data_IF_091261773675
#
_entry.id   IF_091261773675
#
_cell.length_a   1.000
_cell.length_b   1.000
_cell.length_c   1.000
_cell.angle_alpha   90.00
_cell.angle_beta   90.00
_cell.angle_gamma   90.00
#
_symmetry.space_group_name_H-M   'P 1'
#
loop_
_entity.id
_entity.type
_entity.pdbx_description
1 polymer ?
#
# COMPACT_ATOMS: atom_id res chain seq x y z
N UNK A 1 50.92 19.08 -8.26
CA UNK A 1 49.53 18.29 -7.87
C UNK A 1 49.21 17.28 -8.54
N UNK A 2 48.64 16.00 -8.39
CA UNK A 2 48.01 15.47 -9.51
C UNK A 2 46.61 15.14 -9.47
N UNK A 3 45.82 15.74 -10.66
CA UNK A 3 44.54 15.33 -10.57
C UNK A 3 44.00 14.39 -10.14
N UNK A 4 42.75 14.63 -9.27
CA UNK A 4 42.25 12.88 -8.61
C UNK A 4 41.73 12.49 -10.11
N UNK A 5 41.84 11.49 -9.79
CA UNK A 5 41.59 10.20 -10.93
C UNK A 5 40.43 10.92 -11.32
N UNK A 6 39.65 11.18 -12.40
CA UNK A 6 38.51 10.85 -13.53
C UNK A 6 37.60 9.50 -13.04
N UNK A 7 36.44 9.38 -12.57
CA UNK A 7 35.99 7.74 -12.18
C UNK A 7 34.96 7.97 -13.34
N UNK A 8 35.24 7.10 -14.07
CA UNK A 8 34.49 6.73 -15.29
C UNK A 8 32.98 6.04 -14.74
N UNK A 9 32.02 6.73 -15.09
CA UNK A 9 30.44 6.09 -15.12
C UNK A 9 30.18 5.43 -15.98
N UNK A 10 30.18 3.96 -16.06
CA UNK A 10 29.53 3.22 -16.67
C UNK A 10 27.99 2.71 -17.44
N UNK A 11 27.69 1.95 -18.08
CA UNK A 11 26.03 1.45 -18.39
C UNK A 11 25.98 0.36 -17.09
N UNK A 12 25.05 0.74 -16.21
CA UNK A 12 24.44 0.36 -15.28
C UNK A 12 23.88 -1.23 -15.74
N UNK A 13 23.56 -1.85 -17.08
CA UNK A 13 23.62 -3.07 -17.55
C UNK A 13 25.36 -3.84 -17.58
N UNK A 14 26.49 -3.36 -17.59
CA UNK A 14 27.70 -3.92 -17.43
C UNK A 14 27.98 -3.58 -16.22
N UNK A 15 27.43 -3.31 -15.18
CA UNK A 15 28.02 -2.81 -13.72
C UNK A 15 26.96 -3.98 -13.25
N UNK A 16 25.78 -4.69 -13.54
CA UNK A 16 24.89 -5.29 -13.06
C UNK A 16 25.71 -6.83 -13.22
N UNK A 17 26.67 -6.98 -14.07
CA UNK A 17 27.51 -8.17 -14.64
C UNK A 17 28.34 -8.21 -14.28
N UNK A 18 29.44 -6.89 -13.94
CA UNK A 18 30.74 -6.86 -13.71
C UNK A 18 30.58 -7.17 -11.80
N UNK A 19 29.36 -6.86 -10.97
CA UNK A 19 29.46 -6.89 -9.61
C UNK A 19 28.73 -8.56 -9.61
N UNK A 20 28.71 -9.47 -10.28
CA UNK A 20 27.74 -10.53 -10.95
C UNK A 20 26.63 -10.49 -10.03
N UNK A 21 25.34 -9.20 -10.00
CA UNK A 21 24.39 -9.45 -10.14
C UNK A 21 23.32 -10.02 -10.49
N UNK A 22 23.89 -10.14 -12.22
CA UNK A 22 23.02 -10.99 -12.72
C UNK A 22 23.88 -11.89 -13.82
N UNK A 23 23.50 -12.85 -14.75
CA UNK A 23 24.18 -13.80 -15.47
C UNK A 23 24.64 -13.61 -16.53
N UNK A 24 23.92 -11.98 -17.23
CA UNK A 24 24.57 -11.82 -18.70
C UNK A 24 23.77 -10.76 -18.79
N UNK A 25 24.38 -9.51 -19.90
CA UNK A 25 23.94 -8.09 -19.99
C UNK A 25 22.55 -8.25 -20.72
N UNK A 26 21.71 -9.23 -21.02
CA UNK A 26 20.30 -9.26 -21.66
C UNK A 26 19.99 -9.61 -20.36
N UNK A 27 19.81 -10.46 -19.48
CA UNK A 27 19.35 -10.47 -18.29
C UNK A 27 19.59 -9.60 -17.25
N UNK A 28 20.43 -8.23 -17.33
CA UNK A 28 20.43 -7.24 -16.79
C UNK A 28 19.14 -6.06 -17.23
N UNK A 29 19.30 -6.29 -19.13
CA UNK A 29 18.57 -5.35 -19.43
C UNK A 29 16.70 -5.56 -19.01
N UNK A 30 16.64 -7.01 -19.02
CA UNK A 30 14.80 -7.19 -18.54
C UNK A 30 14.65 -6.92 -17.01
N UNK A 31 15.77 -7.31 -16.33
CA UNK A 31 15.61 -7.02 -14.89
C UNK A 31 15.58 -5.42 -14.88
N UNK A 32 15.86 -4.35 -15.35
CA UNK A 32 15.78 -3.39 -15.38
C UNK A 32 14.76 -2.47 -15.69
N UNK A 33 14.43 -3.06 -17.06
CA UNK A 33 13.32 -2.43 -17.60
C UNK A 33 11.85 -3.35 -16.91
N UNK A 34 11.97 -4.70 -16.37
CA UNK A 34 11.23 -4.56 -15.24
C UNK A 34 11.10 -3.81 -13.94
N UNK A 35 11.78 -2.59 -13.88
CA UNK A 35 11.75 -2.14 -12.17
C UNK A 35 12.45 -3.01 -11.76
N UNK A 36 13.18 -4.06 -11.68
CA UNK A 36 13.73 -4.93 -10.47
C UNK A 36 15.37 -4.16 -9.71
N UNK A 37 15.47 -3.07 -10.73
CA UNK A 37 16.89 -2.21 -10.06
C UNK A 37 16.78 -1.00 -9.48
N UNK A 38 17.37 -0.72 -7.94
CA UNK A 38 17.65 0.37 -7.21
C UNK A 38 19.02 0.85 -7.54
N UNK A 39 19.66 1.92 -7.93
CA UNK A 39 20.90 2.10 -7.58
C UNK A 39 20.74 3.53 -6.55
N UNK A 40 21.60 3.39 -5.49
CA UNK A 40 21.36 4.61 -4.66
C UNK A 40 20.65 4.65 -4.09
N UNK A 41 19.89 3.45 -3.61
CA UNK A 41 18.19 3.51 -3.45
C UNK A 41 16.75 4.11 -4.43
N UNK A 42 17.20 4.62 -5.70
CA UNK A 42 16.54 4.75 -6.63
C UNK A 42 16.49 4.16 -7.43
N UNK A 43 14.95 4.25 -7.89
CA UNK A 43 14.71 2.62 -9.08
C UNK A 43 14.64 3.32 -10.41
N UNK A 44 15.87 2.56 -11.10
CA UNK A 44 16.13 2.82 -12.49
C UNK A 44 14.94 2.32 -13.69
N UNK A 45 15.04 2.80 -14.50
CA UNK A 45 14.31 2.02 -15.84
C UNK A 45 14.66 1.71 -17.12
N UNK A 46 16.22 2.24 -16.97
CA UNK A 46 16.93 2.58 -17.99
C UNK A 46 18.50 1.79 -17.85
N UNK A 47 18.76 0.43 -19.10
CA UNK A 47 19.95 -0.32 -18.85
C UNK A 47 20.98 0.29 -19.22
N UNK A 48 20.88 1.24 -20.34
CA UNK A 48 22.30 1.64 -20.64
C UNK A 48 22.22 3.82 -19.58
N UNK A 49 21.28 3.65 -18.10
CA UNK A 49 21.77 4.58 -17.82
C UNK A 49 23.28 4.27 -16.66
N UNK A 50 24.58 5.49 -17.07
CA UNK A 50 25.50 5.78 -16.72
C UNK A 50 25.41 5.96 -15.13
N UNK A 51 25.70 5.04 -14.51
CA UNK A 51 26.52 4.60 -12.60
C UNK A 51 27.70 4.91 -12.86
N UNK A 52 28.12 5.12 -11.36
CA UNK A 52 29.83 5.07 -10.94
C UNK A 52 29.64 3.50 -10.59
N UNK A 53 31.10 3.14 -10.79
CA UNK A 53 31.07 1.45 -10.83
C UNK A 53 31.15 1.05 -9.21
N UNK A 54 30.93 1.62 -8.31
CA UNK A 54 30.79 1.74 -6.84
C UNK A 54 29.72 2.05 -6.42
N UNK A 55 28.40 2.45 -7.29
CA UNK A 55 27.13 2.52 -6.98
C UNK A 55 27.06 1.68 -5.99
N UNK A 56 26.16 1.84 -5.28
CA UNK A 56 25.24 0.73 -4.52
C UNK A 56 24.07 0.50 -5.45
N UNK A 57 24.20 -0.66 -6.01
CA UNK A 57 23.27 -1.59 -7.04
C UNK A 57 22.51 -2.70 -5.83
N UNK A 58 21.24 -2.47 -6.05
CA UNK A 58 20.46 -3.94 -5.55
C UNK A 58 19.47 -4.18 -6.24
N UNK A 59 19.27 -5.65 -6.26
CA UNK A 59 18.33 -5.97 -7.14
C UNK A 59 17.13 -6.08 -5.97
N UNK A 60 16.09 -5.61 -6.55
CA UNK A 60 14.85 -4.96 -6.37
C UNK A 60 13.50 -6.24 -7.08
N UNK A 61 13.08 -7.31 -6.37
CA UNK A 61 12.19 -8.35 -6.92
C UNK A 61 10.68 -7.06 -7.82
N UNK A 62 10.89 -7.68 -8.41
CA UNK A 62 9.81 -6.58 -9.63
C UNK A 62 8.63 -6.37 -8.95
N UNK A 63 7.90 -5.28 -8.53
CA UNK A 63 6.70 -5.02 -7.90
C UNK A 63 5.63 -6.13 -8.27
N UNK A 64 5.25 -6.74 -7.00
CA UNK A 64 3.90 -7.64 -7.11
C UNK A 64 2.98 -6.77 -8.01
N UNK A 65 3.01 -5.65 -7.42
CA UNK A 65 1.44 -5.05 -7.16
C UNK A 65 1.79 -4.01 -8.10
N UNK A 66 0.70 -3.43 -8.52
CA UNK A 66 1.22 -1.68 -9.24
C UNK A 66 1.59 -0.67 -8.50
N UNK A 67 2.18 -1.10 -7.03
CA UNK A 67 2.88 -0.22 -6.16
C UNK A 67 2.79 -0.41 -4.86
N UNK A 68 4.04 -0.46 -4.46
CA UNK A 68 4.68 -1.41 -2.77
C UNK A 68 3.26 -1.01 -1.96
N UNK A 69 2.33 -0.41 -2.15
CA UNK A 69 0.93 -0.53 -1.37
C UNK A 69 0.10 -2.02 -1.11
N UNK A 70 0.25 -2.63 -2.30
CA UNK A 70 0.05 -3.88 -2.59
C UNK A 70 0.67 -4.58 -1.60
N UNK A 71 2.43 -5.14 -1.17
CA UNK A 71 2.75 -5.19 -0.35
C UNK A 71 2.29 -5.55 0.97
N UNK A 72 1.86 -4.63 1.54
CA UNK A 72 1.61 -4.33 2.59
C UNK A 72 0.26 -5.19 3.08
N UNK A 73 -0.55 -4.56 1.86
CA UNK A 73 -1.92 -5.54 1.80
C UNK A 73 -1.55 -6.92 1.85
N UNK A 74 -1.01 -7.33 1.29
CA UNK A 74 -0.84 -9.41 0.89
C UNK A 74 -0.38 -9.40 2.34
N UNK A 75 0.76 -8.74 2.82
CA UNK A 75 1.59 -9.45 4.54
C UNK A 75 0.06 -9.11 5.21
N UNK A 76 -1.28 -8.27 5.08
CA UNK A 76 -1.87 -8.20 6.16
C UNK A 76 -2.67 -9.33 6.32
N UNK A 77 -2.80 -10.14 4.52
CA UNK A 77 -4.24 -10.83 4.66
C UNK A 77 -3.04 -11.74 5.24
N UNK A 78 -2.18 -12.31 4.65
CA UNK A 78 -1.48 -13.49 5.04
C UNK A 78 -1.61 -14.19 6.73
N UNK A 79 -1.29 -12.57 7.62
CA UNK A 79 -1.12 -12.34 8.91
C UNK A 79 -2.14 -12.74 9.84
N UNK A 80 -3.36 -12.19 9.10
CA UNK A 80 -4.71 -12.61 9.57
C UNK A 80 -5.63 -13.32 9.04
N UNK A 81 -4.88 -14.42 8.34
CA UNK A 81 -5.66 -15.85 7.50
C UNK A 81 -7.04 -15.26 6.89
N UNK A 82 -6.91 -14.31 5.91
CA UNK A 82 -8.01 -13.51 4.59
C UNK A 82 -8.53 -13.89 3.54
N UNK A 83 -8.70 -14.67 3.47
CA UNK A 83 -8.48 -14.98 2.00
C UNK A 83 -9.66 -14.32 1.18
N UNK A 84 -9.32 -13.43 0.14
CA UNK A 84 -10.27 -12.12 -0.73
C UNK A 84 -10.99 -13.65 -1.39
N UNK A 85 -10.80 -14.43 -1.98
CA UNK A 85 -11.48 -15.52 -3.01
C UNK A 85 -12.77 -15.42 -3.13
N UNK A 86 -13.45 -14.92 -4.29
CA UNK A 86 -14.88 -14.46 -4.19
C UNK A 86 -15.47 -13.41 -3.84
N UNK A 87 -14.83 -12.83 -2.47
CA UNK A 87 -15.23 -11.42 -2.15
C UNK A 87 -15.76 -10.77 -3.21
N UNK A 88 -16.46 -9.51 -2.52
CA UNK A 88 -17.06 -8.29 -3.00
C UNK A 88 -16.12 -7.17 -2.30
N UNK A 89 -14.95 -6.44 -2.84
CA UNK A 89 -14.23 -5.64 -1.85
C UNK A 89 -14.46 -4.42 -2.19
N UNK A 90 -14.26 -2.96 -1.23
CA UNK A 90 -13.79 -2.44 -1.24
C UNK A 90 -12.47 -1.38 -0.80
N UNK A 91 -11.86 -1.09 -1.91
CA UNK A 91 -10.91 -0.62 -1.39
C UNK A 91 -10.76 1.20 -1.36
N UNK A 92 -10.58 1.92 0.11
CA UNK A 92 -10.84 3.07 0.06
C UNK A 92 -9.42 3.94 0.69
N UNK A 93 -9.16 4.97 -0.62
CA UNK A 93 -8.18 5.71 -0.52
C UNK A 93 -7.05 4.44 -1.56
N UNK A 94 -8.24 4.27 -2.92
CA UNK A 94 -7.14 3.37 -4.27
C UNK A 94 -5.97 3.74 -4.50
N UNK A 95 -6.13 5.29 -4.62
CA UNK A 95 -4.94 6.14 -4.99
C UNK A 95 -3.91 5.65 -6.50
N UNK A 96 -3.21 4.64 -6.34
CA UNK A 96 -2.81 4.15 -7.46
C UNK A 96 -3.08 2.85 -8.15
N UNK A 97 -4.14 2.29 -7.02
CA UNK A 97 -4.87 0.47 -6.84
C UNK A 97 -3.96 0.00 -6.41
N UNK A 98 -3.05 -0.11 -5.83
CA UNK A 98 -2.26 -1.38 -5.52
C UNK A 98 -2.75 -2.08 -4.68
N UNK A 99 -3.77 -2.18 -3.55
CA UNK A 99 -4.88 -2.87 -2.65
C UNK A 99 -5.54 -3.70 -3.40
N UNK A 100 -6.08 -2.32 -4.97
CA UNK A 100 -7.26 -3.35 -5.90
C UNK A 100 -6.38 -4.31 -6.38
N UNK A 101 -4.94 -4.32 -7.09
CA UNK A 101 -4.41 -5.03 -7.53
C UNK A 101 -3.95 -6.47 -6.48
N UNK A 102 -3.61 -6.24 -5.73
CA UNK A 102 -3.63 -7.21 -4.50
C UNK A 102 -4.94 -8.50 -4.59
N UNK A 103 -6.00 -7.29 -3.88
CA UNK A 103 -7.36 -8.13 -4.15
C UNK A 103 -7.73 -8.66 -5.28
N UNK A 104 -7.28 -8.52 -6.45
CA UNK A 104 -8.09 -8.91 -7.69
C UNK A 104 -6.92 -10.34 -7.94
N UNK A 105 -5.83 -9.71 -7.55
CA UNK A 105 -4.67 -11.24 -7.76
C UNK A 105 -5.01 -12.41 -7.00
N UNK A 106 -5.55 -12.03 -5.62
CA UNK A 106 -5.97 -13.30 -4.51
C UNK A 106 -7.34 -13.68 -5.34
N UNK A 107 -8.05 -13.43 -5.79
CA UNK A 107 -9.07 -13.87 -6.26
C UNK A 107 -10.66 -13.07 -6.18
N UNK A 108 -10.35 -12.18 -5.93
CA UNK A 108 -11.61 -11.05 -5.47
C UNK A 108 -12.55 -11.01 -6.94
N UNK A 109 -13.72 -10.85 -6.86
CA UNK A 109 -15.00 -10.59 -7.75
C UNK A 109 -15.46 -9.55 -8.32
N UNK A 110 -15.36 -8.55 -7.28
CA UNK A 110 -15.06 -7.67 -7.90
C UNK A 110 -15.02 -6.12 -6.50
N UNK A 111 -14.86 -5.12 -7.06
CA UNK A 111 -13.46 -4.42 -6.09
C UNK A 111 -14.43 -2.96 -6.49
N UNK A 112 -14.95 -2.12 -5.96
CA UNK A 112 -15.57 -0.61 -5.34
C UNK A 112 -14.16 0.26 -5.07
N UNK A 113 -13.15 0.85 -5.74
CA UNK A 113 -12.50 1.49 -5.38
C UNK A 113 -12.71 2.96 -5.56
N UNK A 114 -12.05 3.31 -4.35
CA UNK A 114 -13.06 4.83 -4.01
C UNK A 114 -11.48 5.64 -3.53
N UNK A 115 -11.54 7.09 -4.17
CA UNK A 115 -10.52 7.69 -3.87
C UNK A 115 -10.92 8.87 -4.43
N UNK A 116 -10.57 10.23 -3.20
CA UNK A 116 -11.10 11.72 -3.20
C UNK A 116 -9.93 12.27 -4.79
N UNK A 117 -8.90 11.28 -5.10
CA UNK A 117 -8.31 11.92 -6.04
C UNK A 117 -8.40 11.70 -7.33
N UNK A 118 -8.06 12.12 -8.45
CA UNK A 118 -8.51 11.63 -9.83
C UNK A 118 -7.16 11.96 -10.66
N UNK A 119 -7.48 10.46 -11.64
CA UNK A 119 -6.26 10.22 -12.93
C UNK A 119 -5.15 9.22 -12.40
N UNK A 120 -4.80 9.15 -10.62
CA UNK A 120 -4.00 8.57 -10.40
C UNK A 120 -3.77 6.61 -10.02
N UNK A 121 -5.26 6.20 -10.57
CA UNK A 121 -5.41 5.01 -10.84
C UNK A 121 -4.62 4.27 -11.79
N UNK A 122 -4.03 3.13 -11.76
CA UNK A 122 -3.47 2.39 -12.73
C UNK A 122 -4.66 2.37 -13.91
N UNK A 123 -3.89 2.10 -15.22
CA UNK A 123 -4.76 1.81 -16.63
C UNK A 123 -5.46 0.53 -16.78
N UNK A 124 -4.58 -0.31 -16.30
CA UNK A 124 -4.93 -1.68 -16.38
C UNK A 124 -6.03 -1.97 -15.59
N UNK A 125 -5.96 -1.79 -14.61
CA UNK A 125 -7.02 -1.73 -13.09
C UNK A 125 -8.45 -1.41 -13.61
N UNK A 126 -8.41 0.04 -14.46
CA UNK A 126 -9.45 0.93 -14.62
C UNK A 126 -9.93 -0.18 -16.11
N UNK A 127 -9.40 -0.62 -16.90
CA UNK A 127 -9.77 -1.57 -17.49
C UNK A 127 -10.39 -2.88 -17.31
N UNK A 128 -10.38 -3.32 -16.07
CA UNK A 128 -10.54 -4.44 -15.39
C UNK A 128 -12.22 -4.65 -15.03
N UNK A 129 -12.57 -5.58 -15.40
CA UNK A 129 -14.19 -5.62 -15.83
C UNK A 129 -14.95 -5.79 -14.11
N UNK A 130 -13.83 -6.28 -13.39
CA UNK A 130 -14.04 -6.43 -11.96
C UNK A 130 -14.25 -5.42 -11.21
N UNK A 131 -13.69 -4.41 -11.70
CA UNK A 131 -13.04 -2.97 -11.17
C UNK A 131 -14.50 -1.73 -11.39
N UNK A 132 -14.85 -1.11 -10.02
CA UNK A 132 -16.07 0.02 -10.06
C UNK A 132 -15.23 0.95 -9.35
N UNK A 133 -14.40 1.64 -10.16
CA UNK A 133 -13.71 2.85 -9.78
C UNK A 133 -14.52 4.49 -9.67
N UNK A 134 -14.88 4.94 -8.36
CA UNK A 134 -15.22 5.96 -8.30
C UNK A 134 -14.11 7.77 -7.59
N UNK A 135 -13.75 7.96 -8.57
CA UNK A 135 -12.54 8.88 -8.19
C UNK A 135 -13.25 10.34 -7.97
N UNK A 136 -12.70 11.38 -7.42
CA UNK A 136 -13.49 12.49 -6.68
C UNK A 136 -14.39 12.15 -5.79
N UNK A 137 -14.38 10.93 -4.67
CA UNK A 137 -15.52 10.25 -4.15
C UNK A 137 -15.14 10.48 -2.39
N UNK A 138 -15.82 10.96 -1.63
CA UNK A 138 -15.35 10.84 -0.45
C UNK A 138 -16.14 9.81 0.55
N UNK A 139 -15.90 8.80 0.76
CA UNK A 139 -15.89 7.61 1.43
C UNK A 139 -17.19 8.45 2.27
N UNK A 140 -16.85 9.37 3.36
CA UNK A 140 -17.86 9.62 3.81
C UNK A 140 -19.57 9.99 3.61
N UNK A 141 -19.52 10.15 2.07
CA UNK A 141 -20.97 10.40 1.70
C UNK A 141 -21.43 9.88 0.98
N UNK A 142 -20.60 8.32 0.89
CA UNK A 142 -21.03 7.35 0.13
C UNK A 142 -22.64 6.28 0.23
N UNK A 143 -23.09 6.17 -0.53
CA UNK A 143 -24.29 5.37 0.23
C UNK A 143 -24.51 4.13 -1.03
N UNK A 144 -25.92 3.28 -0.35
CA UNK A 144 -25.72 2.39 -0.92
C UNK A 144 -26.01 2.06 -2.70
N UNK A 145 -26.59 3.30 -3.09
CA UNK A 145 -26.58 3.86 -4.82
C UNK A 145 -25.28 3.50 -5.14
N UNK A 146 -24.41 4.22 -4.76
CA UNK A 146 -23.21 4.50 -5.67
C UNK A 146 -21.87 2.91 -5.20
N UNK A 147 -22.95 2.29 -4.30
CA UNK A 147 -22.02 0.58 -3.45
C UNK A 147 -23.28 -0.06 -3.26
N UNK A 148 -24.20 -0.67 -4.21
CA UNK A 148 -25.23 -1.31 -4.26
C UNK A 148 -25.18 -2.79 -3.18
N UNK A 149 -23.82 -3.49 -3.63
CA UNK A 149 -23.83 -4.79 -3.27
C UNK A 149 -23.12 -5.01 -2.10
N UNK A 150 -23.42 -5.86 -0.91
CA UNK A 150 -23.00 -5.56 0.32
C UNK A 150 -21.25 -5.97 0.38
N UNK A 151 -20.31 -5.52 1.19
CA UNK A 151 -19.05 -6.04 1.17
C UNK A 151 -18.71 -6.63 1.92
N UNK A 152 -17.85 -7.72 1.21
CA UNK A 152 -17.28 -8.58 1.55
C UNK A 152 -16.09 -8.45 2.72
N UNK A 153 -15.01 -8.06 1.99
CA UNK A 153 -13.53 -7.77 2.44
C UNK A 153 -13.59 -5.91 2.13
N UNK A 154 -13.56 -4.96 3.28
CA UNK A 154 -12.71 -3.88 3.17
C UNK A 154 -11.35 -3.64 3.71
N UNK A 155 -10.60 -2.95 2.46
CA UNK A 155 -9.39 -2.01 2.70
C UNK A 155 -9.31 -0.46 2.98
N UNK A 156 -8.62 0.13 3.58
CA UNK A 156 -8.16 1.18 4.00
C UNK A 156 -6.96 1.53 3.96
N UNK A 157 -6.35 2.68 2.41
CA UNK A 157 -5.11 2.87 2.75
C UNK A 157 -6.12 4.88 2.77
N UNK A 158 -6.27 5.45 3.40
CA UNK A 158 -6.44 7.48 3.67
C UNK A 158 -5.35 7.62 3.91
N UNK A 159 -5.18 8.83 3.63
CA UNK A 159 -4.47 10.29 3.71
C UNK A 159 -5.00 11.16 4.46
N UNK A 160 -4.53 11.82 5.15
CA UNK A 160 -4.83 13.41 5.90
C UNK A 160 -6.19 13.16 6.40
N UNK A 161 -6.90 12.22 6.86
CA UNK A 161 -8.05 12.38 7.55
C UNK A 161 -7.86 11.13 8.77
N UNK A 162 -8.04 10.49 9.72
CA UNK A 162 -8.86 9.81 10.83
C UNK A 162 -9.46 9.10 10.48
N UNK A 163 -8.73 7.44 10.61
CA UNK A 163 -9.69 6.18 10.51
C UNK A 163 -11.13 6.42 11.29
N UNK A 164 -10.77 7.10 12.23
CA UNK A 164 -12.12 7.40 13.17
C UNK A 164 -13.16 7.83 12.47
N UNK A 165 -12.91 8.57 11.66
CA UNK A 165 -13.86 9.64 10.69
C UNK A 165 -14.54 8.32 9.43
N UNK A 166 -13.95 7.79 8.64
CA UNK A 166 -13.76 6.87 7.95
C UNK A 166 -14.54 5.53 8.69
N UNK A 167 -14.47 4.74 9.36
CA UNK A 167 -14.74 3.45 9.77
C UNK A 167 -16.54 3.56 9.68
N UNK A 168 -16.92 4.52 10.18
CA UNK A 168 -18.57 4.50 10.35
C UNK A 168 -18.82 4.28 9.05
N UNK A 169 -18.81 5.40 7.94
CA UNK A 169 -19.25 5.04 6.82
C UNK A 169 -18.85 4.03 6.49
N UNK A 170 -17.39 3.51 5.96
CA UNK A 170 -17.51 1.78 5.71
C UNK A 170 -18.36 0.65 6.35
N UNK A 171 -18.37 1.00 8.05
CA UNK A 171 -18.88 -0.15 8.70
C UNK A 171 -20.55 -0.60 7.70
N UNK A 172 -21.54 1.09 7.46
CA UNK A 172 -22.88 0.89 6.62
C UNK A 172 -22.42 0.11 5.10
N UNK A 173 -21.78 0.10 4.59
CA UNK A 173 -21.24 -0.56 3.35
C UNK A 173 -21.08 -2.30 3.60
N UNK A 174 -20.83 -2.89 5.01
CA UNK A 174 -20.52 -3.97 5.21
C UNK A 174 -21.34 -4.91 5.09
N UNK A 175 -21.42 -6.33 4.32
CA UNK A 175 -22.32 -7.33 5.02
C UNK A 175 -21.75 -7.36 6.40
N UNK A 176 -22.80 -8.57 6.79
CA UNK A 176 -23.02 -9.00 8.54
C UNK A 176 -22.00 -9.90 8.89
N UNK A 177 -20.98 -10.31 7.92
CA UNK A 177 -20.07 -11.38 8.12
C UNK A 177 -18.38 -10.67 7.70
N UNK A 178 -18.19 -9.40 7.49
CA UNK A 178 -16.99 -8.72 7.07
C UNK A 178 -16.36 -8.96 7.71
N UNK A 179 -15.08 -8.94 7.07
CA UNK A 179 -13.70 -8.38 7.09
C UNK A 179 -13.49 -6.71 6.93
N UNK A 180 -12.36 -6.50 7.77
CA UNK A 180 -11.77 -5.02 7.59
C UNK A 180 -10.49 -5.30 7.66
N UNK A 181 -9.63 -4.60 6.69
CA UNK A 181 -8.29 -4.50 6.99
C UNK A 181 -7.70 -2.76 6.85
N UNK A 182 -7.21 -2.16 7.93
CA UNK A 182 -7.03 -0.55 7.70
C UNK A 182 -5.59 -0.26 8.23
N UNK A 183 -5.27 0.37 7.58
CA UNK A 183 -3.45 1.21 7.39
C UNK A 183 -3.71 2.42 8.25
N UNK A 184 -3.73 1.80 9.93
CA UNK A 184 -3.27 3.28 10.60
C UNK A 184 -1.83 3.99 10.30
N UNK A 185 -2.23 5.07 10.39
CA UNK A 185 -0.64 6.20 9.71
C UNK A 185 -0.97 7.20 11.24
N UNK A 186 0.19 6.81 11.96
CA UNK A 186 0.35 7.53 13.27
C UNK A 186 0.12 9.25 13.26
N UNK A 187 1.06 9.56 11.56
CA UNK A 187 0.93 11.17 11.24
C UNK A 187 -0.90 11.66 11.48
N UNK A 188 -1.53 10.97 10.83
CA UNK A 188 -2.87 11.25 10.63
C UNK A 188 -3.50 11.34 12.20
N UNK A 189 -3.36 10.41 12.99
CA UNK A 189 -4.18 9.81 13.83
C UNK A 189 -4.01 10.96 15.13
N UNK A 190 -2.75 11.04 15.40
CA UNK A 190 -2.16 12.37 16.91
C UNK A 190 -2.76 13.51 16.83
N UNK A 191 -3.23 14.29 17.53
CA UNK A 191 -3.63 15.60 17.44
C UNK A 191 -2.78 16.43 16.59
N UNK A 192 -3.57 17.59 16.80
CA UNK A 192 -2.63 18.58 16.23
C UNK A 192 -1.52 19.33 16.91
N UNK A 193 -0.56 19.53 16.23
CA UNK A 193 0.89 19.55 17.03
C UNK A 193 1.97 18.27 18.13
N UNK A 194 1.35 17.30 17.53
CA UNK A 194 2.15 16.06 18.18
C UNK A 194 2.93 15.39 17.25
N UNK A 195 2.92 16.04 16.13
CA UNK A 195 3.52 15.29 14.81
C UNK A 195 4.75 15.83 14.53
N UNK A 196 5.80 14.96 15.04
CA UNK A 196 7.43 15.57 15.04
C UNK A 196 7.85 16.22 13.99
N UNK A 197 9.05 16.83 13.54
CA UNK A 197 9.83 17.47 12.83
C UNK A 197 10.05 16.27 11.83
N UNK A 198 9.66 16.97 10.41
CA UNK A 198 9.28 16.40 9.18
C UNK A 198 8.21 15.46 8.98
N UNK A 199 6.87 15.68 9.99
CA UNK A 199 5.62 14.88 9.82
C UNK A 199 5.85 13.46 9.93
N UNK A 200 6.83 13.31 11.37
CA UNK A 200 7.17 11.90 11.56
C UNK A 200 6.97 11.69 12.75
N UNK A 201 5.80 10.56 13.29
CA UNK A 201 5.76 10.35 14.94
C UNK A 201 6.81 9.38 14.94
N UNK A 202 7.81 9.50 16.08
CA UNK A 202 8.64 7.96 16.45
C UNK A 202 8.41 7.88 17.58
N UNK A 203 7.75 8.21 18.38
CA UNK A 203 7.51 7.84 19.95
C UNK A 203 6.53 6.53 19.55
N UNK A 204 7.23 5.24 20.01
CA UNK A 204 6.28 4.06 19.74
C UNK A 204 4.88 4.04 20.83
N UNK A 205 5.14 4.79 22.11
CA UNK A 205 4.26 5.02 22.82
C UNK A 205 2.85 5.39 22.14
N UNK A 206 3.28 6.92 21.33
CA UNK A 206 2.38 7.51 20.91
C UNK A 206 1.71 6.40 19.45
N UNK A 207 2.55 5.78 18.46
CA UNK A 207 2.17 4.95 18.05
C UNK A 207 0.84 3.97 18.37
N UNK A 208 1.06 2.98 19.47
CA UNK A 208 0.71 2.48 20.36
C UNK A 208 -0.86 3.47 21.08
N UNK A 209 -0.82 3.94 21.50
CA UNK A 209 -2.16 5.00 21.72
C UNK A 209 -2.85 5.43 20.40
N UNK A 210 -2.32 5.94 19.46
CA UNK A 210 -3.73 5.82 17.90
C UNK A 210 -3.92 4.28 18.02
N UNK A 211 -3.22 3.48 17.21
CA UNK A 211 -3.55 2.20 17.16
C UNK A 211 -4.85 1.94 18.40
N UNK A 212 -4.64 1.63 19.31
CA UNK A 212 -5.81 1.78 20.51
C UNK A 212 -7.13 2.27 20.63
N UNK A 213 -6.86 3.84 19.99
CA UNK A 213 -7.70 4.70 19.81
C UNK A 213 -8.44 4.27 18.12
N UNK A 214 -8.18 3.89 17.18
CA UNK A 214 -8.63 2.97 16.07
C UNK A 214 -9.44 1.78 16.54
N UNK A 215 -8.91 0.75 17.44
CA UNK A 215 -9.39 -0.01 17.40
C UNK A 215 -10.68 0.10 18.67
N UNK A 216 -10.55 0.73 19.25
CA UNK A 216 -11.42 1.32 20.41
C UNK A 216 -12.75 1.79 19.58
N UNK A 217 -12.48 2.66 18.29
CA UNK A 217 -13.39 3.32 17.77
C UNK A 217 -13.90 1.88 17.00
N UNK A 218 -13.42 0.85 16.22
CA UNK A 218 -13.98 0.09 15.71
C UNK A 218 -14.94 -0.98 16.27
N UNK A 219 -14.29 -1.08 17.86
CA UNK A 219 -15.24 -1.85 18.34
C UNK A 219 -16.29 -1.24 18.78
N UNK A 220 -16.78 -0.01 19.33
CA UNK A 220 -17.79 0.71 19.32
C UNK A 220 -18.62 1.01 17.98
N UNK A 221 -18.39 -0.09 16.86
CA UNK A 221 -18.78 0.01 15.49
C UNK A 221 -19.05 -1.37 15.55
N UNK A 222 -19.18 -2.25 16.23
CA UNK A 222 -19.29 -3.61 15.87
C UNK A 222 -18.48 -4.72 15.84
N UNK A 223 -17.11 -4.27 15.32
CA UNK A 223 -15.92 -4.36 14.81
C UNK A 223 -15.25 -4.92 15.72
N UNK A 224 -14.69 -6.60 15.86
CA UNK A 224 -13.80 -7.19 16.29
C UNK A 224 -12.22 -7.34 16.56
N UNK A 225 -11.54 -6.81 16.91
CA UNK A 225 -10.14 -6.82 16.42
C UNK A 225 -9.60 -8.75 16.54
N UNK A 226 -9.21 -8.47 14.83
CA UNK A 226 -8.23 -9.76 14.33
C UNK A 226 -6.74 -9.91 14.84
N UNK A 227 -5.98 -8.71 14.46
CA UNK A 227 -4.98 -9.02 14.68
C UNK A 227 -4.29 -7.29 14.61
N UNK A 228 -2.87 -7.16 14.49
CA UNK A 228 -2.29 -5.96 14.79
C UNK A 228 -0.84 -6.73 14.24
N UNK A 229 -0.58 -5.72 12.93
CA UNK A 229 0.70 -6.11 12.41
C UNK A 229 1.51 -4.32 11.63
N UNK A 230 2.80 -4.77 12.26
CA UNK A 230 3.72 -3.65 11.91
C UNK A 230 3.75 -3.72 9.68
N UNK A 231 3.88 -2.75 9.68
CA UNK A 231 3.79 -2.80 8.21
C UNK A 231 5.21 -3.00 7.60
N UNK A 232 5.01 -3.79 6.74
CA UNK A 232 6.68 -4.26 6.11
C UNK A 232 7.03 -3.09 5.35
N UNK A 233 6.39 -2.52 4.64
CA UNK A 233 6.65 -1.19 3.99
C UNK A 233 6.97 0.03 4.52
N UNK A 234 8.12 1.24 4.97
CA UNK A 234 8.09 1.81 5.17
C UNK A 234 7.33 2.71 4.76
N UNK A 235 6.37 3.77 5.22
CA UNK A 235 5.60 4.94 4.79
C UNK A 235 6.44 6.04 4.51
N UNK A 236 5.73 6.87 3.23
CA UNK A 236 6.29 8.29 2.89
C UNK A 236 6.92 9.20 4.12
N UNK A 237 8.23 9.21 4.45
CA UNK A 237 8.95 9.83 4.97
C UNK A 237 9.53 9.50 5.99
N UNK A 238 9.16 8.29 5.94
CA UNK A 238 9.62 7.50 7.49
C UNK A 238 9.17 6.61 8.38
N UNK A 239 7.74 7.04 8.68
CA UNK A 239 6.59 6.46 9.16
C UNK A 239 6.17 5.25 9.56
N UNK A 240 6.66 4.76 10.71
CA UNK A 240 5.87 2.96 10.33
C UNK A 240 4.94 3.03 10.27
N UNK A 241 3.83 2.32 9.85
CA UNK A 241 2.88 2.00 9.44
C UNK A 241 2.37 0.82 10.18
N UNK A 242 1.02 0.94 10.46
CA UNK A 242 0.39 -0.24 11.25
C UNK A 242 -0.66 -0.62 10.48
N UNK A 243 -0.64 -2.10 10.27
CA UNK A 243 -2.05 -2.55 9.85
C UNK A 243 -2.51 -3.41 11.21
N UNK A 244 -4.10 -2.88 10.79
CA UNK A 244 -5.68 -3.60 11.93
C UNK A 244 -6.23 -4.30 10.96
N UNK A 245 -6.30 -5.67 11.32
CA UNK A 245 -7.71 -6.24 11.03
C UNK A 245 -8.54 -6.45 12.03
N UNK A 246 -9.50 -6.51 11.39
CA UNK A 246 -11.18 -6.64 12.31
C UNK A 246 -12.08 -7.20 11.65
N UNK A 247 -12.83 -8.03 12.20
CA UNK A 247 -14.19 -8.62 11.81
C UNK A 247 -15.59 -8.35 12.02
N UNK A 248 -16.34 -8.54 11.40
CA UNK A 248 -17.88 -8.03 11.60
C UNK A 248 -18.96 -9.07 12.42
N UNK A 249 -18.59 -8.98 13.73
CA UNK A 249 -19.78 -10.26 14.16
C UNK A 249 -21.10 -10.19 13.63
N UNK A 250 -21.49 -11.30 13.30
CA UNK A 250 -22.71 -11.84 12.96
C UNK A 250 -23.79 -10.82 14.45
N UNK A 251 -24.73 -10.26 14.36
CA UNK A 251 -25.52 -9.92 15.12
C UNK A 251 -26.19 -10.86 15.18
N UNK A 252 -26.44 -12.30 15.91
CA UNK A 252 -27.80 -13.16 16.21
C UNK A 252 -28.98 -12.55 16.37
#
# INVERSE_FOLDING_TARGET
>A
MASPPRVHKERLDRVLVAQGLVPSREAAARTVLAGGVSVDGIMVDKPAKLVLPDARIEIVRPASFVSRSGDKLAAALDAFHIDPRGAIGLDVGCSTGGFTDCLLQRGATRIYAIDVGYGQFEWRLRQDSRVVLLERTNIRYVDRAAVPEPIDLAVIDVSFISLTLVLPAVVHLLNSSATVVALVKPQFEVGKGQVGRGGIVRDDAQREAVTEKVVACAAQLGLQLKGVLDSPVIGRKGNREILVGFARERTT
#
